data_IF_937401327322
#
_entry.id   IF_937401327322
#
_cell.length_a   1.000
_cell.length_b   1.000
_cell.length_c   1.000
_cell.angle_alpha   90.00
_cell.angle_beta   90.00
_cell.angle_gamma   90.00
#
_symmetry.space_group_name_H-M   'P 1'
#
loop_
_entity.id
_entity.type
_entity.pdbx_description
1 polymer ?
#
# COMPACT_ATOMS: atom_id res chain seq x y z
N UNK A 1 -65.29 56.34 4.12
CA UNK A 1 -65.21 56.06 5.59
C UNK A 1 -64.18 54.90 5.67
N UNK A 2 -62.69 54.65 5.93
CA UNK A 2 -61.62 54.45 6.54
C UNK A 2 -61.42 53.44 6.04
N UNK A 3 -60.05 53.04 5.25
CA UNK A 3 -58.48 53.18 5.63
C UNK A 3 -57.83 53.57 4.93
N UNK A 4 -56.68 54.80 4.42
CA UNK A 4 -55.62 54.61 5.46
C UNK A 4 -54.66 53.36 4.64
N UNK A 5 -53.42 53.64 4.07
CA UNK A 5 -52.62 54.73 4.30
C UNK A 5 -51.16 54.40 3.57
N UNK A 6 -50.82 55.28 2.88
CA UNK A 6 -49.12 55.39 2.86
C UNK A 6 -48.10 54.72 2.47
N UNK A 7 -47.79 54.75 1.41
CA UNK A 7 -46.98 55.50 0.82
C UNK A 7 -44.97 54.01 1.05
N UNK A 8 -44.49 54.61 -0.17
CA UNK A 8 -42.82 54.52 -0.39
C UNK A 8 -42.14 53.22 0.10
N UNK A 9 -41.33 53.45 -1.01
CA UNK A 9 -39.40 52.89 -1.04
C UNK A 9 -39.40 51.62 -0.46
N UNK A 10 -38.75 50.75 -0.82
CA UNK A 10 -37.58 49.59 -0.68
C UNK A 10 -37.03 49.51 -1.77
N UNK A 11 -36.22 50.13 -2.82
CA UNK A 11 -34.99 49.70 -2.81
C UNK A 11 -34.19 48.75 -3.42
N UNK A 12 -33.04 49.02 -4.20
CA UNK A 12 -32.63 48.21 -5.04
C UNK A 12 -31.80 46.35 -4.56
N UNK A 13 -32.43 45.23 -4.87
CA UNK A 13 -32.01 44.30 -4.91
C UNK A 13 -30.52 43.75 -5.95
N UNK A 14 -29.53 44.62 -5.48
CA UNK A 14 -28.08 43.39 -5.93
C UNK A 14 -28.08 42.35 -6.10
N UNK A 15 -28.44 41.31 -7.09
CA UNK A 15 -28.09 40.11 -6.73
C UNK A 15 -26.94 39.87 -6.98
N UNK A 16 -26.15 39.31 -5.66
CA UNK A 16 -24.81 38.92 -5.55
C UNK A 16 -25.09 37.85 -5.79
N UNK A 17 -24.45 36.43 -6.65
CA UNK A 17 -24.40 35.21 -6.68
C UNK A 17 -23.15 34.67 -5.97
N UNK A 18 -23.09 34.19 -5.02
CA UNK A 18 -21.57 33.31 -4.67
C UNK A 18 -21.55 31.88 -5.20
N UNK A 19 -21.00 31.92 -6.30
CA UNK A 19 -20.91 30.62 -7.30
C UNK A 19 -19.82 29.65 -6.54
N UNK A 20 -20.15 28.95 -5.14
CA UNK A 20 -18.82 28.42 -4.48
C UNK A 20 -18.07 27.25 -5.10
N UNK A 21 -17.20 27.40 -5.55
CA UNK A 21 -16.25 26.34 -5.98
C UNK A 21 -15.88 25.08 -4.85
N UNK A 22 -17.10 24.36 -5.04
CA UNK A 22 -16.38 22.82 -4.30
C UNK A 22 -15.24 22.70 -4.97
N UNK A 23 -14.33 22.61 -4.71
CA UNK A 23 -12.85 21.97 -5.30
C UNK A 23 -12.90 20.60 -4.27
N UNK A 24 -13.68 19.42 -4.79
CA UNK A 24 -13.47 18.36 -4.22
C UNK A 24 -12.40 18.12 -3.79
N UNK A 25 -11.75 18.00 -3.05
CA UNK A 25 -10.37 17.12 -2.95
C UNK A 25 -10.25 15.75 -2.55
N UNK A 26 -9.94 15.33 -3.97
CA UNK A 26 -9.84 13.96 -3.93
C UNK A 26 -8.55 13.54 -3.13
N UNK A 27 -9.12 13.07 -2.12
CA UNK A 27 -7.61 12.93 -0.81
C UNK A 27 -6.70 11.65 -1.92
N UNK A 28 -5.53 11.72 -1.91
CA UNK A 28 -4.72 10.48 -3.06
C UNK A 28 -5.65 9.10 -1.76
N UNK A 29 -6.03 8.28 -2.58
CA UNK A 29 -6.31 6.98 -1.84
C UNK A 29 -4.55 6.57 -2.01
N UNK A 30 -3.70 6.30 -0.90
CA UNK A 30 -2.63 5.44 -1.07
C UNK A 30 -3.23 4.31 -1.15
N UNK A 31 -3.29 3.41 -2.09
CA UNK A 31 -4.33 2.50 -2.22
C UNK A 31 -3.22 1.14 -1.29
N UNK A 32 -4.16 0.96 -0.40
CA UNK A 32 -3.17 0.00 0.51
C UNK A 32 -2.95 -1.20 -0.09
N UNK A 33 -2.16 -2.21 0.64
CA UNK A 33 -1.95 -3.65 -0.19
C UNK A 33 -2.95 -3.95 -0.14
N UNK A 34 -3.37 -4.91 -1.47
CA UNK A 34 -4.52 -5.85 -1.65
C UNK A 34 -3.82 -7.23 -0.55
N UNK A 35 -3.87 -7.61 -0.01
CA UNK A 35 -3.20 -8.78 0.80
C UNK A 35 -4.48 -8.61 2.31
N UNK A 36 -5.00 -9.71 2.63
CA UNK A 36 -5.79 -10.39 3.71
C UNK A 36 -4.69 -10.70 5.00
N UNK A 37 -5.56 -10.45 5.80
CA UNK A 37 -4.77 -10.89 6.96
C UNK A 37 -4.73 -12.82 7.47
N UNK A 38 -3.95 -13.21 7.81
CA UNK A 38 -4.11 -14.87 8.12
C UNK A 38 -2.44 -15.56 7.93
N UNK A 39 -2.66 -16.73 7.39
CA UNK A 39 -1.44 -17.89 7.29
C UNK A 39 -1.47 -18.06 6.21
N UNK A 40 -0.09 -17.47 5.52
CA UNK A 40 0.49 -17.40 4.25
C UNK A 40 1.49 -18.43 4.07
N UNK A 41 1.54 -19.31 2.81
CA UNK A 41 2.57 -19.80 2.31
C UNK A 41 3.11 -18.83 1.36
N UNK A 42 4.51 -18.68 1.14
CA UNK A 42 5.01 -18.43 -0.03
C UNK A 42 6.23 -19.40 -0.80
N UNK A 43 6.26 -19.62 -1.56
CA UNK A 43 7.34 -20.71 -2.78
C UNK A 43 8.54 -19.51 -3.46
N UNK A 44 9.50 -19.78 -3.41
CA UNK A 44 10.48 -19.40 -4.11
C UNK A 44 10.58 -20.50 -5.12
N UNK A 45 10.80 -19.29 -6.43
CA UNK A 45 10.80 -20.66 -7.66
C UNK A 45 12.24 -20.30 -8.38
N UNK A 46 13.34 -20.92 -8.79
CA UNK A 46 14.36 -20.05 -9.49
C UNK A 46 14.51 -21.49 -10.70
N UNK A 47 15.01 -20.80 -11.83
CA UNK A 47 14.85 -21.96 -13.50
C UNK A 47 13.83 -22.81 -13.41
N UNK A 48 12.72 -22.46 -13.34
CA UNK A 48 11.60 -23.06 -12.97
C UNK A 48 11.05 -23.77 -11.93
N UNK A 49 12.33 -24.12 -11.30
CA UNK A 49 12.44 -25.14 -10.14
C UNK A 49 12.15 -24.76 -8.21
N UNK A 50 11.46 -24.94 -7.71
CA UNK A 50 10.93 -24.51 -6.66
C UNK A 50 11.87 -25.19 -5.78
N UNK A 51 13.01 -23.77 -4.83
CA UNK A 51 14.31 -23.71 -4.35
C UNK A 51 13.43 -24.07 -2.69
N UNK A 52 12.48 -23.35 -2.45
CA UNK A 52 11.96 -23.09 -1.17
C UNK A 52 10.55 -22.23 -0.82
N UNK A 53 10.03 -22.90 0.29
CA UNK A 53 8.43 -22.87 0.67
C UNK A 53 8.45 -22.48 2.22
N UNK A 54 7.89 -21.21 2.63
CA UNK A 54 7.88 -20.94 3.72
C UNK A 54 6.68 -20.32 4.39
N UNK A 55 6.01 -20.64 5.69
CA UNK A 55 4.67 -20.39 6.67
C UNK A 55 5.04 -18.96 7.26
N UNK A 56 4.18 -17.71 7.30
CA UNK A 56 3.91 -16.47 7.95
C UNK A 56 2.78 -16.09 7.92
N UNK A 57 2.33 -16.25 9.53
CA UNK A 57 1.46 -15.36 9.93
C UNK A 57 1.44 -13.51 9.47
N UNK A 58 0.62 -13.04 8.89
CA UNK A 58 0.69 -11.94 8.76
C UNK A 58 -0.90 -11.54 9.27
N UNK A 59 -0.37 -10.66 10.65
CA UNK A 59 -2.18 -9.75 11.17
C UNK A 59 -2.01 -8.73 10.65
N UNK A 60 -3.08 -7.80 10.64
CA UNK A 60 -3.63 -6.72 9.93
C UNK A 60 -1.92 -5.47 10.12
N UNK A 61 -1.78 -5.53 11.59
CA UNK A 61 -0.44 -5.33 11.96
C UNK A 61 0.21 -5.28 11.11
N UNK A 62 1.00 -6.34 10.65
CA UNK A 62 2.08 -6.49 9.85
C UNK A 62 1.67 -6.02 8.73
N UNK A 63 0.82 -6.29 7.90
CA UNK A 63 0.52 -5.46 6.53
C UNK A 63 0.60 -4.07 6.48
N UNK A 64 0.11 -3.41 7.23
CA UNK A 64 0.55 -2.38 7.25
C UNK A 64 1.96 -1.75 7.61
N UNK A 65 2.67 -2.36 8.95
CA UNK A 65 4.18 -2.63 8.74
C UNK A 65 4.80 -2.35 7.72
N UNK A 66 4.85 -3.47 6.79
CA UNK A 66 4.73 -4.12 5.96
C UNK A 66 5.24 -2.78 4.80
N UNK A 67 3.78 -2.15 3.96
CA UNK A 67 3.52 -1.45 3.66
C UNK A 67 4.52 0.19 3.90
N UNK A 68 4.34 -0.03 5.22
CA UNK A 68 5.06 1.22 5.79
C UNK A 68 6.62 0.69 5.40
N UNK A 69 7.24 -0.08 5.30
CA UNK A 69 8.66 -0.53 5.38
C UNK A 69 8.78 -0.50 3.91
N UNK A 70 8.03 -0.91 2.78
CA UNK A 70 8.09 -0.71 1.47
C UNK A 70 8.46 0.75 1.17
N UNK A 71 7.25 1.48 1.75
CA UNK A 71 7.83 3.09 1.61
C UNK A 71 8.91 3.68 1.70
N UNK A 72 9.76 2.80 3.06
CA UNK A 72 10.77 3.78 3.86
C UNK A 72 10.52 4.35 5.06
N UNK A 73 9.21 4.34 5.25
CA UNK A 73 8.64 5.20 6.27
C UNK A 73 8.33 3.55 7.93
N UNK A 74 8.44 3.06 7.68
CA UNK A 74 8.89 2.20 8.84
C UNK A 74 9.48 2.60 10.14
N UNK A 75 9.10 2.45 11.61
CA UNK A 75 9.89 2.22 12.44
C UNK A 75 10.75 1.84 12.95
N UNK A 76 10.51 0.10 12.57
CA UNK A 76 11.39 -0.94 12.91
C UNK A 76 12.79 -0.49 12.45
N UNK A 77 13.33 -1.02 12.90
CA UNK A 77 15.36 -0.39 12.20
C UNK A 77 15.25 -1.79 11.61
N UNK A 78 15.35 -1.48 10.49
CA UNK A 78 15.62 -2.99 9.77
C UNK A 78 17.05 -3.09 9.44
N UNK A 79 17.46 -4.09 10.65
CA UNK A 79 19.13 -4.31 10.72
C UNK A 79 19.84 -4.80 9.68
N UNK A 80 18.69 -5.81 8.41
CA UNK A 80 19.32 -5.94 7.38
C UNK A 80 19.25 -5.90 6.40
N UNK A 81 18.12 -4.96 5.64
CA UNK A 81 17.03 -4.87 4.44
C UNK A 81 16.81 -3.41 4.19
N UNK A 82 16.83 -2.50 3.74
CA UNK A 82 16.30 -1.22 2.76
C UNK A 82 15.74 -1.58 2.29
N UNK A 83 14.79 -0.44 1.81
CA UNK A 83 13.80 -0.51 0.57
C UNK A 83 13.46 0.99 0.00
N UNK A 84 13.94 1.26 -0.89
CA UNK A 84 13.68 1.97 -1.93
C UNK A 84 13.19 2.12 -3.11
N UNK A 85 12.51 3.35 -3.93
CA UNK A 85 12.15 3.42 -5.34
C UNK A 85 10.60 2.80 -5.30
N UNK A 86 9.87 2.91 -4.01
CA UNK A 86 8.45 2.03 -3.88
C UNK A 86 7.43 3.17 -4.87
N UNK A 87 7.05 1.94 -6.12
CA UNK A 87 5.86 2.44 -6.68
C UNK A 87 4.69 1.33 -6.52
N UNK A 88 3.37 2.40 -6.63
CA UNK A 88 2.48 1.09 -6.71
C UNK A 88 1.48 1.67 -7.61
N UNK A 89 0.76 0.88 -8.18
CA UNK A 89 -0.24 0.88 -9.19
C UNK A 89 -1.56 -0.47 -9.38
N UNK A 90 -2.36 -0.18 -8.50
CA UNK A 90 -3.70 -0.65 -8.03
C UNK A 90 -2.80 -1.86 -7.14
N UNK A 91 -3.01 -2.80 -7.53
CA UNK A 91 -2.49 -4.01 -6.74
C UNK A 91 -1.30 -4.39 -6.65
N UNK A 92 -0.26 -3.59 -7.56
CA UNK A 92 1.05 -4.43 -8.12
C UNK A 92 2.08 -3.08 -6.91
N UNK A 93 2.93 -3.47 -6.56
CA UNK A 93 3.75 -3.15 -6.07
C UNK A 93 5.30 -2.96 -6.61
N UNK A 94 5.91 -2.09 -6.86
CA UNK A 94 7.83 -2.15 -7.08
C UNK A 94 8.44 -1.61 -6.19
N UNK A 95 9.72 -2.30 -5.88
CA UNK A 95 10.45 -1.74 -5.15
C UNK A 95 11.44 -1.80 -5.18
N UNK A 96 12.80 -1.68 -4.95
CA UNK A 96 14.66 -1.70 -4.98
C UNK A 96 14.53 -2.31 -3.32
N UNK A 97 15.43 -3.49 -2.79
CA UNK A 97 15.32 -3.75 -1.74
C UNK A 97 16.99 -4.38 -1.86
N UNK A 98 17.81 -3.49 -1.10
CA UNK A 98 18.98 -3.74 -0.31
C UNK A 98 19.63 -4.53 0.49
N UNK A 99 19.85 -5.90 0.68
CA UNK A 99 20.00 -6.41 1.84
C UNK A 99 21.64 -6.12 1.71
N UNK A 100 22.06 -6.29 3.39
CA UNK A 100 23.38 -6.46 4.03
C UNK A 100 23.62 -7.95 4.35
N UNK A 101 24.41 -8.46 3.26
CA UNK A 101 24.89 -10.04 4.16
C UNK A 101 26.28 -10.62 4.19
N UNK A 102 26.21 -10.42 5.88
CA UNK A 102 27.50 -9.96 5.85
C UNK A 102 28.53 -8.83 5.47
N UNK A 103 29.99 -8.91 4.91
CA UNK A 103 30.31 -7.51 4.52
C UNK A 103 29.86 -7.23 3.42
N UNK A 104 28.60 -8.26 2.62
CA UNK A 104 28.38 -7.96 1.45
C UNK A 104 26.88 -7.26 1.30
N UNK A 105 26.76 -6.19 0.34
CA UNK A 105 25.55 -5.67 -0.27
C UNK A 105 25.27 -6.35 -1.09
N UNK A 106 23.79 -6.65 -1.49
CA UNK A 106 23.12 -7.44 -2.46
C UNK A 106 21.90 -6.35 -2.94
N UNK A 107 21.84 -5.74 -3.89
CA UNK A 107 20.45 -5.06 -4.50
C UNK A 107 19.74 -5.44 -5.65
N UNK A 108 18.27 -6.17 -5.14
CA UNK A 108 17.29 -6.51 -5.95
C UNK A 108 16.64 -5.46 -6.41
N UNK A 109 16.09 -5.75 -7.31
CA UNK A 109 14.26 -5.25 -7.72
C UNK A 109 13.36 -5.99 -7.80
N UNK A 110 12.57 -5.63 -6.64
CA UNK A 110 11.46 -6.47 -6.63
C UNK A 110 10.08 -5.90 -7.36
N UNK A 111 9.03 -6.85 -7.65
CA UNK A 111 7.59 -6.32 -7.65
C UNK A 111 7.06 -7.45 -7.60
N UNK A 112 5.86 -7.47 -7.14
CA UNK A 112 4.68 -8.05 -6.35
C UNK A 112 3.24 -7.55 -6.69
N UNK A 113 2.28 -8.49 -7.36
CA UNK A 113 0.68 -8.46 -7.35
C UNK A 113 0.24 -9.31 -6.32
N UNK A 114 -0.32 -8.35 -5.52
CA UNK A 114 -1.33 -8.78 -4.17
C UNK A 114 -3.00 -8.85 -4.48
N UNK A 115 -3.71 -9.90 -4.88
CA UNK A 115 -5.22 -10.22 -4.94
C UNK A 115 -6.08 -10.79 -3.86
N UNK A 116 -6.05 -10.27 -2.86
CA UNK A 116 -6.47 -10.98 -1.70
C UNK A 116 -5.36 -12.43 -0.45
N UNK A 117 -6.30 -12.89 -1.61
CA UNK A 117 -5.71 -14.39 -0.97
C UNK A 117 -4.18 -15.24 -1.66
N UNK A 118 -4.12 -14.41 -3.08
CA UNK A 118 -2.87 -14.90 -3.59
C UNK A 118 -1.89 -13.28 -4.00
N UNK A 119 -0.82 -14.07 -4.37
CA UNK A 119 0.33 -12.96 -4.84
C UNK A 119 1.11 -13.68 -5.67
N UNK A 120 1.66 -12.91 -6.70
CA UNK A 120 2.45 -13.35 -7.19
C UNK A 120 3.61 -12.28 -7.49
N UNK A 121 5.40 -12.23 -7.50
CA UNK A 121 6.13 -11.46 -7.55
C UNK A 121 7.22 -11.67 -8.36
N UNK A 122 8.42 -11.02 -8.85
CA UNK A 122 9.77 -11.51 -8.92
C UNK A 122 10.67 -10.62 -8.22
N UNK A 123 11.75 -11.31 -8.07
CA UNK A 123 13.19 -10.68 -7.52
C UNK A 123 13.97 -10.60 -8.19
N UNK A 124 14.64 -10.04 -8.72
CA UNK A 124 15.86 -9.94 -9.71
C UNK A 124 16.91 -9.14 -9.40
N UNK A 125 18.15 -10.10 -9.44
CA UNK A 125 19.19 -9.84 -8.86
C UNK A 125 20.63 -10.17 -9.87
N UNK A 126 21.78 -9.67 -10.30
CA UNK A 126 22.70 -10.03 -10.99
C UNK A 126 22.35 -11.22 -11.83
N UNK A 127 21.45 -10.68 -13.03
CA UNK A 127 20.77 -11.84 -13.70
C UNK A 127 20.10 -12.63 -13.53
N UNK A 128 19.75 -12.99 -12.43
CA UNK A 128 18.88 -14.05 -12.15
C UNK A 128 17.05 -13.49 -11.91
N UNK A 129 16.74 -14.28 -11.99
CA UNK A 129 14.88 -14.21 -11.39
C UNK A 129 14.79 -15.27 -10.93
N UNK A 130 14.14 -14.75 -9.45
CA UNK A 130 13.43 -15.65 -8.80
C UNK A 130 12.13 -15.23 -8.53
N UNK A 131 11.18 -16.32 -9.07
CA UNK A 131 9.46 -15.55 -8.91
C UNK A 131 9.11 -16.15 -7.33
N UNK A 132 8.84 -15.41 -6.40
CA UNK A 132 7.36 -15.60 -4.89
C UNK A 132 5.90 -15.78 -5.85
N UNK A 133 5.70 -17.05 -5.59
CA UNK A 133 4.32 -17.23 -5.31
C UNK A 133 3.63 -17.53 -3.97
N UNK A 134 2.12 -16.68 -3.59
CA UNK A 134 2.29 -17.03 -1.89
C UNK A 134 0.65 -17.20 -2.22
N UNK A 135 0.11 -18.17 -1.25
CA UNK A 135 -1.32 -18.01 -1.11
C UNK A 135 -1.79 -18.30 0.09
N UNK A 136 -2.83 -17.69 0.90
CA UNK A 136 -3.35 -17.60 1.95
C UNK A 136 -3.84 -18.88 2.50
N UNK A 137 -3.68 -19.88 3.57
CA UNK A 137 -4.08 -21.30 3.93
C UNK A 137 -4.91 -20.97 4.66
N UNK A 138 -5.17 -19.35 5.35
CA UNK A 138 -6.57 -19.70 6.16
C UNK A 138 -6.12 -18.60 7.46
N UNK A 139 -6.99 -18.49 8.32
CA UNK A 139 -6.68 -17.58 9.79
C UNK A 139 -5.31 -17.76 10.39
N UNK A 140 -4.82 -17.11 10.98
CA UNK A 140 -3.91 -17.06 12.41
C UNK A 140 -3.79 -16.08 13.14
N UNK A 141 -3.56 -16.09 14.32
CA UNK A 141 -3.66 -14.83 15.43
C UNK A 141 -2.18 -14.56 15.74
N UNK A 142 -1.08 -15.38 15.71
CA UNK A 142 -0.09 -14.77 16.05
C UNK A 142 0.95 -14.52 15.14
N UNK A 143 1.38 -12.68 15.19
CA UNK A 143 2.59 -12.20 14.07
C UNK A 143 3.44 -13.05 13.72
N UNK A 144 4.38 -13.61 12.79
CA UNK A 144 5.37 -14.11 12.52
C UNK A 144 6.83 -13.42 12.95
N UNK A 145 6.19 -11.72 13.19
CA UNK A 145 7.14 -10.95 13.17
C UNK A 145 6.93 -9.98 14.31
N UNK A 146 6.37 -10.46 15.42
CA UNK A 146 5.93 -9.94 16.85
C UNK A 146 7.63 -10.65 17.35
N UNK A 147 8.82 -9.94 17.86
CA UNK A 147 9.36 -9.75 19.17
C UNK A 147 9.40 -8.71 19.92
#
# INVERSE_FOLDING_TARGET
MQMRSLQMCSRARSIVIPAVLAAFAASPATASLNMNEGLWETTLTADGKPQSAATKCYTRADIVEMEKRLQGKSSRVDGVCRYADFTQSGNSVNYTMTCKLGDDEQTSAVSATYNGDSSIGTIRAAGVTVTASSRRLGNCSESSFAR
#
